data_IF_520507644851
#
_entry.id   IF_520507644851
#
_cell.length_a   1.000
_cell.length_b   1.000
_cell.length_c   1.000
_cell.angle_alpha   90.00
_cell.angle_beta   90.00
_cell.angle_gamma   90.00
#
_symmetry.space_group_name_H-M   'P 1'
#
loop_
_entity.id
_entity.type
_entity.pdbx_description
1 polymer ?
#
# COMPACT_ATOMS: atom_id res chain seq x y z
N UNK A 1 38.39 69.63 27.48
CA UNK A 1 37.54 68.92 28.06
C UNK A 1 36.73 67.69 27.37
N UNK A 2 37.70 66.30 27.13
CA UNK A 2 37.31 65.27 28.26
C UNK A 2 36.22 65.03 28.82
N UNK A 3 35.42 63.61 28.46
CA UNK A 3 35.11 62.37 28.86
C UNK A 3 33.55 63.06 28.07
N UNK A 4 33.41 61.60 27.12
CA UNK A 4 32.64 60.73 26.84
C UNK A 4 32.37 60.35 25.82
N UNK A 5 33.50 59.17 26.00
CA UNK A 5 33.45 58.39 24.68
C UNK A 5 33.91 56.68 25.27
N UNK A 6 33.04 56.54 25.96
CA UNK A 6 33.05 55.01 26.50
C UNK A 6 31.32 54.51 26.95
N UNK A 7 30.63 54.07 25.96
CA UNK A 7 29.51 53.04 26.38
C UNK A 7 28.63 53.11 24.65
N UNK A 8 29.29 52.70 24.29
CA UNK A 8 28.24 51.84 22.72
C UNK A 8 29.32 50.54 22.24
N UNK A 9 30.14 49.33 23.16
CA UNK A 9 30.32 48.26 22.86
C UNK A 9 29.93 47.33 24.04
N UNK A 10 28.73 47.09 24.23
CA UNK A 10 27.99 46.04 24.58
C UNK A 10 26.80 45.43 24.82
N UNK A 11 26.73 45.72 23.64
CA UNK A 11 25.11 44.93 23.31
C UNK A 11 24.99 44.28 21.83
N UNK A 12 26.51 43.16 21.49
CA UNK A 12 26.19 42.25 20.37
C UNK A 12 26.94 41.53 20.56
N UNK A 13 26.34 40.15 21.89
CA UNK A 13 26.48 39.20 21.82
C UNK A 13 25.20 38.47 22.83
N UNK A 14 24.77 37.83 21.92
CA UNK A 14 23.38 36.78 22.03
C UNK A 14 22.43 36.64 21.36
N UNK A 15 22.84 36.50 20.32
CA UNK A 15 21.59 35.66 19.61
C UNK A 15 22.86 34.67 18.58
N UNK A 16 23.14 33.34 19.54
CA UNK A 16 23.39 32.02 19.05
C UNK A 16 22.17 31.30 19.08
N UNK A 17 21.33 31.79 17.96
CA UNK A 17 20.45 30.88 17.44
C UNK A 17 21.24 29.61 17.57
N UNK A 18 20.92 28.39 17.95
CA UNK A 18 20.80 26.86 17.92
C UNK A 18 20.06 26.94 16.70
N UNK A 19 20.82 27.12 15.45
CA UNK A 19 20.61 25.96 14.20
C UNK A 19 21.28 24.84 14.24
N UNK A 20 20.70 23.41 14.71
CA UNK A 20 21.09 22.52 14.55
C UNK A 20 21.22 22.54 12.80
N UNK A 21 22.12 23.03 12.34
CA UNK A 21 22.69 22.13 10.96
C UNK A 21 21.98 20.93 10.73
N UNK A 22 21.55 20.54 9.80
CA UNK A 22 21.26 19.32 9.32
C UNK A 22 23.41 18.63 8.99
N UNK A 23 22.98 17.54 9.88
CA UNK A 23 24.53 17.26 9.88
C UNK A 23 24.41 16.25 7.92
N UNK A 24 24.90 17.15 7.14
CA UNK A 24 24.97 16.57 5.73
C UNK A 24 25.98 15.16 6.05
N UNK A 25 24.94 14.18 5.84
CA UNK A 25 25.96 12.63 5.65
C UNK A 25 26.27 12.97 3.73
N UNK A 26 27.88 12.39 4.17
CA UNK A 26 28.29 12.82 2.65
C UNK A 26 27.72 12.13 1.78
N UNK A 27 27.60 12.78 0.01
CA UNK A 27 26.68 12.23 -0.60
C UNK A 27 27.28 10.92 -0.78
N UNK A 28 26.89 9.84 -1.42
CA UNK A 28 27.62 8.16 -1.85
C UNK A 28 28.39 9.13 -2.84
N UNK A 29 29.12 8.35 -3.45
CA UNK A 29 30.10 8.77 -4.73
C UNK A 29 29.45 7.72 -5.86
N UNK A 30 28.57 7.15 -5.42
CA UNK A 30 27.78 6.70 -6.76
C UNK A 30 26.29 5.83 -6.46
N UNK A 31 25.18 6.03 -7.12
CA UNK A 31 23.87 5.64 -7.09
C UNK A 31 23.81 4.02 -6.46
N UNK A 32 23.51 3.60 -5.36
CA UNK A 32 22.83 2.47 -5.41
C UNK A 32 22.44 1.55 -6.41
N UNK A 33 22.17 0.42 -6.76
CA UNK A 33 21.46 -0.06 -7.57
C UNK A 33 19.41 -0.11 -7.22
N UNK A 34 19.53 -0.13 -6.15
CA UNK A 34 18.03 -0.09 -5.77
C UNK A 34 17.84 0.77 -4.65
N UNK A 35 16.90 1.17 -4.19
CA UNK A 35 16.48 2.05 -2.87
C UNK A 35 15.03 1.55 -2.62
N UNK A 36 14.73 0.49 -1.61
CA UNK A 36 13.32 0.05 -1.14
C UNK A 36 12.99 1.16 -0.18
N UNK A 37 12.13 2.16 -0.16
CA UNK A 37 11.50 2.61 0.53
C UNK A 37 9.86 2.06 1.30
N UNK A 38 10.20 2.06 2.42
CA UNK A 38 9.31 1.19 3.31
C UNK A 38 8.53 2.99 4.17
N UNK A 39 7.24 2.36 3.66
CA UNK A 39 6.49 4.02 4.10
C UNK A 39 4.97 3.49 4.97
N UNK A 40 5.04 4.01 6.11
CA UNK A 40 3.82 3.08 7.12
C UNK A 40 3.87 4.34 7.82
N UNK A 41 2.59 5.54 7.19
CA UNK A 41 1.90 6.65 7.58
C UNK A 41 0.76 6.41 8.37
N UNK A 42 0.66 5.76 9.56
CA UNK A 42 -0.09 5.67 10.98
C UNK A 42 -1.05 7.09 11.48
N UNK A 43 -2.42 6.53 11.86
CA UNK A 43 -2.35 7.99 11.95
C UNK A 43 -3.54 7.70 12.94
N UNK A 44 -3.71 6.88 13.53
CA UNK A 44 -5.20 6.16 14.57
C UNK A 44 -4.55 6.22 15.26
N UNK A 45 -5.83 6.43 16.42
CA UNK A 45 -5.75 6.48 17.62
C UNK A 45 -5.00 5.68 18.92
N UNK A 46 -5.10 4.42 18.48
CA UNK A 46 -4.54 2.62 18.63
C UNK A 46 -3.41 2.40 18.33
N UNK A 47 -2.64 2.25 19.23
CA UNK A 47 -1.09 1.27 18.78
C UNK A 47 -1.45 0.21 18.02
N UNK A 48 -2.26 -0.49 18.30
CA UNK A 48 -2.62 -2.04 17.45
C UNK A 48 -1.60 -2.29 16.15
N UNK A 49 -1.96 -1.10 15.24
CA UNK A 49 -0.99 -1.49 13.65
C UNK A 49 0.24 -0.99 14.51
N UNK A 50 0.27 -0.05 14.48
CA UNK A 50 1.88 0.49 15.14
C UNK A 50 2.79 -0.58 15.60
N UNK A 51 2.30 -1.11 16.07
CA UNK A 51 3.08 -2.18 16.69
C UNK A 51 3.26 -3.86 15.98
N UNK A 52 2.09 -4.04 15.37
CA UNK A 52 2.73 -4.56 13.78
C UNK A 52 3.61 -4.26 12.96
N UNK A 53 3.63 -2.96 12.64
CA UNK A 53 4.52 -2.19 11.65
C UNK A 53 6.01 -2.42 12.28
N UNK A 54 6.46 -2.38 13.94
CA UNK A 54 7.33 -2.32 14.53
C UNK A 54 8.28 -4.00 14.01
N UNK A 55 7.11 -5.07 14.05
CA UNK A 55 7.03 -6.23 13.90
C UNK A 55 8.10 -6.22 12.24
N UNK A 56 6.79 -6.27 11.40
CA UNK A 56 7.26 -5.97 9.99
C UNK A 56 8.70 -5.37 9.71
N UNK A 57 8.90 -4.33 10.37
CA UNK A 57 10.09 -3.91 10.45
C UNK A 57 11.16 -4.62 10.81
N UNK A 58 10.93 -5.37 11.68
CA UNK A 58 11.78 -6.18 12.83
C UNK A 58 12.47 -7.94 12.30
N UNK A 59 11.03 -8.03 10.96
CA UNK A 59 10.93 -9.07 10.00
C UNK A 59 12.13 -8.84 8.90
N UNK A 60 12.05 -7.52 8.31
CA UNK A 60 12.67 -6.94 7.28
C UNK A 60 14.32 -7.15 7.62
N UNK A 61 14.55 -6.33 8.74
CA UNK A 61 16.12 -6.63 9.22
C UNK A 61 16.48 -7.98 9.56
N UNK A 62 15.33 -8.81 10.30
CA UNK A 62 16.34 -10.06 10.37
C UNK A 62 16.48 -11.16 8.89
N UNK A 63 15.96 -10.50 7.90
CA UNK A 63 16.01 -10.84 6.73
C UNK A 63 16.64 -10.43 6.08
N UNK A 64 17.55 -9.25 6.27
CA UNK A 64 18.69 -8.66 5.66
C UNK A 64 19.97 -8.85 6.60
N UNK A 65 20.05 -9.51 7.84
CA UNK A 65 20.75 -10.08 8.78
C UNK A 65 21.07 -11.66 7.98
N UNK A 66 20.08 -12.46 8.05
CA UNK A 66 19.66 -13.70 7.52
C UNK A 66 20.79 -13.63 5.68
N UNK A 67 20.96 -12.42 4.81
CA UNK A 67 21.55 -12.52 3.77
C UNK A 67 22.97 -11.73 3.93
N UNK A 68 23.46 -12.05 5.37
CA UNK A 68 25.10 -10.55 5.46
C UNK A 68 24.81 -9.12 4.84
N UNK A 69 23.95 -8.80 4.88
CA UNK A 69 23.44 -7.38 4.92
C UNK A 69 22.66 -6.68 3.58
N UNK A 70 22.42 -5.60 3.15
CA UNK A 70 22.33 -5.06 2.18
C UNK A 70 22.47 -5.29 0.59
N UNK A 71 23.91 -5.35 0.75
CA UNK A 71 24.72 -5.38 -0.92
C UNK A 71 24.46 -4.00 -1.26
N UNK A 72 24.30 -3.73 -3.01
CA UNK A 72 24.11 -2.91 -3.69
C UNK A 72 22.89 -1.68 -3.42
N UNK A 73 22.07 -2.24 -2.43
CA UNK A 73 20.69 -1.38 -2.06
C UNK A 73 20.83 -0.55 -0.75
N UNK A 74 19.65 -0.03 -0.90
CA UNK A 74 19.24 1.50 0.46
C UNK A 74 17.90 0.46 0.81
N UNK A 75 17.55 0.21 1.90
CA UNK A 75 16.56 0.42 3.20
C UNK A 75 16.18 1.58 3.64
N UNK A 76 15.22 2.84 2.96
CA UNK A 76 14.56 3.56 3.82
C UNK A 76 13.41 3.17 4.09
N UNK A 77 12.89 3.95 5.51
CA UNK A 77 11.91 3.56 6.54
C UNK A 77 11.19 4.79 6.86
N UNK A 78 10.23 4.88 6.46
CA UNK A 78 9.19 6.67 7.30
C UNK A 78 8.23 5.71 7.32
N UNK A 79 7.83 5.78 9.21
CA UNK A 79 7.08 5.32 10.13
C UNK A 79 6.77 6.21 10.91
N UNK A 80 5.05 6.62 11.32
CA UNK A 80 4.56 7.56 12.04
C UNK A 80 3.81 6.74 13.18
N UNK A 81 3.86 7.47 14.74
CA UNK A 81 3.01 7.06 15.47
C UNK A 81 1.78 7.85 15.73
N UNK A 82 1.51 8.58 14.80
CA UNK A 82 0.06 9.23 14.92
C UNK A 82 -0.32 10.58 13.27
N UNK A 83 -0.81 10.93 13.47
CA UNK A 83 -1.18 12.20 12.52
C UNK A 83 0.14 13.41 12.73
N UNK A 84 0.39 13.22 14.09
CA UNK A 84 1.40 14.57 14.35
C UNK A 84 2.91 14.55 14.15
N UNK A 85 3.14 13.14 14.08
CA UNK A 85 4.85 12.81 14.62
C UNK A 85 5.23 11.58 13.74
N UNK A 86 6.59 11.67 13.03
CA UNK A 86 6.93 10.37 12.30
C UNK A 86 8.24 10.54 12.11
N UNK A 87 8.99 9.40 11.70
CA UNK A 87 10.67 9.52 11.74
C UNK A 87 11.17 8.97 10.24
N UNK A 88 11.74 9.46 10.00
CA UNK A 88 12.87 8.56 8.34
C UNK A 88 14.06 7.87 9.08
N UNK A 89 14.33 7.21 8.16
CA UNK A 89 15.04 5.87 8.67
C UNK A 89 15.72 5.42 7.94
N UNK A 90 17.17 5.55 7.36
CA UNK A 90 17.97 4.40 6.86
C UNK A 90 18.67 3.70 7.63
N UNK A 91 18.00 2.29 6.99
CA UNK A 91 18.82 1.45 7.51
C UNK A 91 20.30 0.81 7.06
N UNK A 92 21.16 0.76 8.37
CA UNK A 92 22.86 0.19 8.04
C UNK A 92 22.96 -0.87 7.86
N UNK A 93 24.41 -1.90 7.70
CA UNK A 93 24.23 -3.13 8.20
C UNK A 93 25.51 -2.70 8.56
N UNK A 94 26.14 -3.27 9.68
CA UNK A 94 27.30 -2.97 10.36
C UNK A 94 27.68 -3.87 11.45
N UNK A 95 28.85 -4.66 11.48
CA UNK A 95 29.00 -5.47 12.31
C UNK A 95 28.11 -6.28 12.62
N UNK A 96 27.29 -7.36 11.51
CA UNK A 96 26.87 -8.76 11.53
C UNK A 96 25.20 -8.08 11.84
N UNK A 97 25.04 -6.84 12.11
CA UNK A 97 23.39 -5.99 12.55
C UNK A 97 22.87 -5.19 11.89
N UNK A 98 21.92 -4.60 11.89
CA UNK A 98 20.90 -3.80 11.31
C UNK A 98 21.06 -2.91 12.20
N UNK A 99 21.46 -1.33 12.39
CA UNK A 99 21.29 -0.40 12.83
C UNK A 99 21.00 1.01 12.29
N UNK A 100 19.93 1.45 12.63
CA UNK A 100 18.83 2.47 12.50
C UNK A 100 20.02 3.83 12.32
N UNK A 101 19.62 4.45 11.54
CA UNK A 101 20.17 5.54 10.89
C UNK A 101 18.70 6.73 11.12
N UNK A 102 18.51 7.28 12.18
CA UNK A 102 17.40 8.56 12.21
C UNK A 102 18.27 9.78 11.62
N UNK A 103 17.48 9.80 10.13
CA UNK A 103 18.08 11.19 9.31
C UNK A 103 17.02 12.56 9.79
N UNK A 104 15.57 11.94 10.17
CA UNK A 104 14.93 13.21 10.24
C UNK A 104 13.49 12.82 11.37
N UNK A 105 13.37 13.26 12.20
CA UNK A 105 12.01 13.50 12.86
C UNK A 105 11.18 14.47 12.42
N UNK A 106 9.87 14.72 12.33
CA UNK A 106 8.94 14.85 12.08
C UNK A 106 7.77 15.21 12.90
N UNK A 107 7.40 16.60 13.62
CA UNK A 107 5.78 16.99 14.78
C UNK A 107 5.29 17.87 14.19
N UNK A 108 4.29 18.07 14.10
CA UNK A 108 3.40 19.30 13.90
C UNK A 108 4.00 20.29 14.51
N UNK A 109 4.03 21.09 14.39
CA UNK A 109 4.04 22.48 15.22
C UNK A 109 2.67 23.70 14.48
N UNK A 110 2.18 24.97 15.47
CA UNK A 110 1.43 25.38 15.35
C UNK A 110 1.10 26.14 13.63
N UNK A 111 2.80 26.18 13.67
CA UNK A 111 3.06 26.89 12.02
C UNK A 111 2.61 25.12 11.04
N UNK A 112 3.38 24.30 11.16
CA UNK A 112 3.45 23.53 10.13
C UNK A 112 2.68 21.93 10.55
N UNK A 113 1.88 21.76 9.71
CA UNK A 113 1.21 20.32 9.86
C UNK A 113 1.38 19.59 9.20
N UNK A 114 1.79 18.30 9.59
CA UNK A 114 2.05 16.90 8.81
C UNK A 114 0.72 16.56 7.70
N UNK A 115 0.45 16.94 6.76
CA UNK A 115 -0.61 16.40 5.91
C UNK A 115 -0.11 14.84 5.09
N UNK A 116 0.24 13.80 5.93
CA UNK A 116 0.49 12.53 5.60
C UNK A 116 -0.17 12.02 4.20
N UNK A 117 -1.49 12.53 3.92
CA UNK A 117 -2.55 11.83 2.96
C UNK A 117 -2.61 13.09 1.86
N UNK A 118 -1.44 14.03 2.07
CA UNK A 118 -1.28 14.87 0.63
C UNK A 118 -0.21 14.67 -0.14
N UNK A 119 -0.51 14.75 -1.76
CA UNK A 119 0.35 14.75 -3.10
C UNK A 119 1.96 15.53 -2.21
N UNK A 120 1.19 16.54 -1.93
CA UNK A 120 2.91 17.57 -1.55
C UNK A 120 3.75 16.85 -0.10
N UNK A 121 2.92 16.17 0.31
CA UNK A 121 3.68 15.29 1.32
C UNK A 121 4.29 14.02 0.49
N UNK A 122 3.78 13.48 0.16
CA UNK A 122 4.33 11.95 -0.77
C UNK A 122 5.20 12.83 -1.62
N UNK A 123 5.31 13.72 -2.35
CA UNK A 123 6.42 14.61 -3.09
C UNK A 123 7.70 14.72 -2.18
N UNK A 124 7.55 15.79 -1.10
CA UNK A 124 8.47 15.91 -0.34
C UNK A 124 9.22 14.79 0.15
N UNK A 125 8.35 13.88 0.72
CA UNK A 125 9.27 12.70 1.71
C UNK A 125 9.94 12.06 0.62
N UNK A 126 9.38 11.71 -0.84
CA UNK A 126 10.37 11.18 -1.88
C UNK A 126 11.19 11.31 -2.01
N UNK A 127 11.12 12.98 -2.23
CA UNK A 127 12.37 13.65 -2.63
C UNK A 127 13.98 13.47 -1.31
N UNK A 128 12.61 13.51 -0.17
CA UNK A 128 14.29 13.27 0.82
C UNK A 128 15.11 11.68 0.97
N UNK A 129 14.26 10.40 0.56
CA UNK A 129 14.30 9.42 -0.16
C UNK A 129 15.29 9.56 -0.86
N UNK A 130 15.24 9.92 -2.17
CA UNK A 130 16.20 10.18 -2.85
C UNK A 130 17.48 10.62 -2.65
N UNK A 131 17.13 12.03 -1.71
CA UNK A 131 18.81 12.52 -1.50
C UNK A 131 19.76 11.88 -0.36
N UNK A 132 19.16 11.33 -0.03
CA UNK A 132 19.47 10.17 1.57
C UNK A 132 20.15 9.10 0.83
N UNK A 133 19.01 8.87 -0.53
CA UNK A 133 19.55 7.17 -0.78
C UNK A 133 19.67 6.96 -2.18
N UNK A 134 20.39 7.92 -2.69
CA UNK A 134 19.91 7.95 -4.28
C UNK A 134 20.58 6.30 -5.27
N UNK A 135 19.59 6.33 -5.87
CA UNK A 135 19.87 4.72 -6.64
C UNK A 135 19.01 4.95 -8.10
N UNK A 136 19.49 4.20 -8.46
CA UNK A 136 19.03 3.81 -10.37
C UNK A 136 17.41 3.35 -10.14
N UNK A 137 17.40 2.41 -9.36
CA UNK A 137 15.39 2.51 -8.98
C UNK A 137 15.17 2.06 -8.49
N UNK A 138 14.04 2.46 -7.95
CA UNK A 138 13.48 2.65 -6.58
C UNK A 138 12.00 1.70 -6.84
N UNK A 139 11.65 1.20 -5.64
CA UNK A 139 10.74 0.22 -4.77
C UNK A 139 9.89 0.96 -4.00
N UNK A 140 8.75 0.67 -4.11
CA UNK A 140 7.92 1.54 -2.63
C UNK A 140 6.84 0.64 -2.35
N UNK A 141 6.83 0.01 -0.95
CA UNK A 141 6.10 -0.66 0.56
C UNK A 141 5.29 0.67 1.06
N UNK A 142 3.77 0.39 0.57
CA UNK A 142 2.90 0.57 1.50
C UNK A 142 2.65 0.07 2.71
N UNK A 143 2.77 0.11 4.22
CA UNK A 143 1.91 -0.95 5.00
C UNK A 143 0.31 0.55 5.55
N UNK A 144 -0.59 0.15 5.44
CA UNK A 144 -1.71 0.71 6.72
C UNK A 144 -2.71 0.29 6.43
N UNK A 145 -3.78 0.92 6.69
CA UNK A 145 -5.17 0.13 5.97
C UNK A 145 -5.14 0.68 4.42
N UNK A 146 -6.35 -0.32 3.92
CA UNK A 146 -6.99 0.05 3.00
C UNK A 146 -8.41 -0.60 2.17
N UNK A 147 -8.33 0.66 1.69
CA UNK A 147 -9.89 0.80 1.02
C UNK A 147 -9.90 0.38 -0.65
N UNK A 148 -9.40 0.18 -1.53
CA UNK A 148 -9.06 -0.11 -2.75
C UNK A 148 -9.19 1.17 -3.10
N UNK A 149 -9.46 1.40 -4.57
CA UNK A 149 -10.06 2.69 -4.82
C UNK A 149 -11.09 3.66 -4.68
N UNK A 150 -11.62 3.12 -3.43
CA UNK A 150 -12.94 4.22 -3.35
C UNK A 150 -12.22 5.52 -2.58
N UNK A 151 -12.73 6.47 -2.65
CA UNK A 151 -12.21 8.01 -2.25
C UNK A 151 -12.75 8.37 -0.81
N UNK A 152 -11.77 8.77 -0.37
CA UNK A 152 -11.75 9.11 1.54
C UNK A 152 -13.32 10.07 1.41
N UNK A 153 -13.58 11.02 0.53
CA UNK A 153 -14.84 12.11 1.04
C UNK A 153 -16.54 10.77 0.52
N UNK A 154 -15.81 9.80 0.26
CA UNK A 154 -17.22 9.00 -0.12
C UNK A 154 -17.74 8.23 1.33
N UNK A 155 -16.74 8.57 2.23
CA UNK A 155 -16.80 7.67 3.49
C UNK A 155 -17.56 9.17 4.37
N UNK A 156 -19.05 9.19 4.26
CA UNK A 156 -19.60 10.30 5.38
C UNK A 156 -19.41 9.54 6.81
N UNK A 157 -20.15 10.22 7.83
CA UNK A 157 -20.64 10.41 8.60
C UNK A 157 -21.49 9.07 9.20
N UNK A 158 -22.15 8.97 8.18
CA UNK A 158 -23.08 7.77 8.20
C UNK A 158 -22.69 6.26 7.61
N UNK A 159 -21.79 6.18 7.02
CA UNK A 159 -20.77 5.32 6.68
C UNK A 159 -20.02 4.98 7.94
N UNK A 160 -19.36 5.76 8.48
CA UNK A 160 -18.49 6.24 9.80
C UNK A 160 -19.48 5.32 10.89
N UNK A 161 -20.69 5.32 11.07
CA UNK A 161 -22.08 5.08 12.10
C UNK A 161 -21.46 3.17 11.79
N UNK A 162 -22.08 3.18 10.67
CA UNK A 162 -22.26 1.94 9.76
C UNK A 162 -20.60 0.76 10.05
N UNK A 163 -19.87 1.17 9.91
CA UNK A 163 -18.54 0.97 10.72
C UNK A 163 -18.13 1.01 12.34
N UNK A 164 -18.77 1.76 12.81
CA UNK A 164 -18.40 1.28 14.31
C UNK A 164 -19.61 1.39 14.81
N UNK A 165 -20.81 0.35 14.10
CA UNK A 165 -21.60 -0.59 14.85
C UNK A 165 -21.70 -1.87 14.38
N UNK A 166 -20.79 -2.14 13.36
CA UNK A 166 -20.12 -3.24 12.97
C UNK A 166 -19.00 -3.56 14.39
N UNK A 167 -19.41 -4.14 15.52
CA UNK A 167 -18.96 -4.34 17.20
C UNK A 167 -17.24 -4.72 16.60
N UNK A 168 -16.54 -3.50 16.09
CA UNK A 168 -15.46 -4.13 16.49
C UNK A 168 -14.65 -3.75 17.69
N UNK A 169 -15.71 -3.05 18.78
CA UNK A 169 -15.55 -3.32 20.13
C UNK A 169 -15.48 -4.46 20.42
N UNK A 170 -14.71 -4.47 21.62
CA UNK A 170 -14.72 -5.33 22.92
C UNK A 170 -13.85 -6.60 22.58
N UNK A 171 -12.56 -7.08 21.81
CA UNK A 171 -11.85 -7.88 21.91
C UNK A 171 -10.47 -7.41 21.86
N UNK A 172 -10.33 -6.44 22.91
CA UNK A 172 -8.77 -6.10 23.21
C UNK A 172 -8.40 -7.26 23.67
N UNK A 173 -8.47 -8.25 23.19
CA UNK A 173 -7.53 -9.33 23.73
C UNK A 173 -5.90 -9.21 22.84
N UNK A 174 -4.41 -10.03 23.52
CA UNK A 174 -3.48 -9.58 23.16
C UNK A 174 -3.12 -9.82 21.57
N UNK A 175 -4.16 -10.69 21.10
CA UNK A 175 -4.44 -10.86 19.61
C UNK A 175 -5.84 -10.27 18.97
N UNK A 176 -5.62 -9.47 18.65
CA UNK A 176 -6.63 -8.91 18.21
C UNK A 176 -7.14 -9.31 16.25
N UNK A 177 -7.91 -9.44 15.68
CA UNK A 177 -8.31 -10.17 14.57
C UNK A 177 -8.47 -8.78 13.31
N UNK A 178 -7.47 -8.09 13.72
CA UNK A 178 -7.79 -6.41 13.19
C UNK A 178 -6.75 -6.71 11.24
N UNK A 179 -7.70 -6.61 10.65
CA UNK A 179 -7.51 -6.65 8.90
C UNK A 179 -6.88 -4.93 8.76
N UNK A 180 -6.27 -4.72 8.09
CA UNK A 180 -5.51 -3.59 7.25
C UNK A 180 -6.23 -2.57 6.53
N UNK A 181 -6.13 -1.20 6.04
CA UNK A 181 -7.19 -0.27 5.02
C UNK A 181 -6.04 0.89 4.66
N UNK A 182 -5.85 1.38 3.74
CA UNK A 182 -4.85 2.90 3.21
C UNK A 182 -5.57 3.94 3.93
N UNK A 183 -4.14 4.62 5.03
CA UNK A 183 -4.21 5.54 5.32
C UNK A 183 -5.11 5.24 6.94
N UNK A 184 -4.58 6.04 7.79
CA UNK A 184 -5.37 6.14 8.94
C UNK A 184 -6.49 6.78 9.36
N UNK A 185 -7.42 6.57 10.37
CA UNK A 185 -8.58 7.36 10.66
C UNK A 185 -8.72 8.84 10.06
N UNK A 186 -7.46 9.37 10.59
CA UNK A 186 -7.31 11.00 10.47
C UNK A 186 -6.73 11.28 9.11
N UNK A 187 -5.93 10.41 8.79
CA UNK A 187 -5.41 10.82 7.09
C UNK A 187 -5.72 9.84 5.89
N UNK A 188 -6.44 9.51 5.52
CA UNK A 188 -6.93 9.03 4.29
C UNK A 188 -6.23 9.64 2.88
N UNK A 189 -5.49 8.39 2.52
CA UNK A 189 -4.95 8.91 1.35
C UNK A 189 -5.37 8.45 -0.33
N UNK A 190 -6.41 8.96 -0.77
CA UNK A 190 -6.41 8.81 -1.94
C UNK A 190 -5.33 8.14 -2.79
N UNK A 191 -6.02 7.33 -3.85
CA UNK A 191 -5.21 7.14 -4.85
C UNK A 191 -4.48 8.09 -6.32
N UNK A 192 -5.21 9.20 -5.95
CA UNK A 192 -5.20 9.71 -7.15
C UNK A 192 -3.93 11.11 -6.41
N UNK A 193 -3.95 11.32 -5.36
CA UNK A 193 -3.12 12.44 -4.44
C UNK A 193 -1.55 11.33 -4.73
N UNK A 194 -1.25 9.79 -4.12
CA UNK A 194 -0.32 9.37 -4.57
C UNK A 194 0.17 9.13 -5.94
N UNK A 195 -0.82 9.20 -6.80
CA UNK A 195 -0.26 9.33 -8.52
C UNK A 195 0.20 10.42 -8.42
N UNK A 196 -0.31 11.62 -7.96
CA UNK A 196 0.88 12.71 -7.85
C UNK A 196 1.71 13.35 -7.39
N UNK A 197 1.72 13.02 -6.04
CA UNK A 197 3.35 12.80 -5.34
C UNK A 197 4.38 12.07 -6.11
N UNK A 198 3.90 10.75 -6.42
CA UNK A 198 5.14 9.61 -6.79
C UNK A 198 5.55 11.19 -8.36
N UNK A 199 4.50 10.92 -9.33
CA UNK A 199 4.65 12.19 -10.39
C UNK A 199 5.88 13.37 -10.26
N UNK A 200 5.59 14.05 -9.52
CA UNK A 200 6.12 14.77 -8.85
C UNK A 200 7.27 15.13 -8.43
N UNK A 201 7.70 14.00 -7.38
CA UNK A 201 8.65 13.41 -6.91
C UNK A 201 10.01 13.43 -7.81
N UNK A 202 9.79 13.14 -9.39
CA UNK A 202 10.63 13.13 -10.48
C UNK A 202 11.24 11.63 -10.72
N UNK A 203 10.87 10.91 -9.11
CA UNK A 203 10.83 9.31 -10.20
C UNK A 203 9.80 8.94 -11.14
N UNK A 204 10.96 8.59 -12.21
CA UNK A 204 10.23 8.47 -13.54
C UNK A 204 9.03 7.06 -13.39
N UNK A 205 9.60 5.62 -13.08
CA UNK A 205 8.82 5.03 -12.60
C UNK A 205 9.22 3.94 -11.28
N UNK A 206 8.21 3.79 -10.70
CA UNK A 206 8.83 2.52 -9.41
C UNK A 206 9.00 1.19 -9.89
N UNK A 207 10.10 0.61 -9.68
CA UNK A 207 9.93 -0.99 -10.08
C UNK A 207 8.55 -1.69 -9.36
N UNK A 208 8.13 -1.68 -8.27
CA UNK A 208 6.90 -2.08 -8.20
C UNK A 208 6.55 -1.30 -6.70
N UNK A 209 5.28 -0.91 -6.69
CA UNK A 209 4.28 -0.47 -5.65
C UNK A 209 3.31 -1.86 -5.15
N UNK A 210 4.13 -2.19 -3.73
CA UNK A 210 3.73 -3.28 -2.58
C UNK A 210 2.52 -2.79 -1.64
N UNK A 211 0.67 -2.71 -1.59
CA UNK A 211 0.60 -2.59 -0.30
C UNK A 211 0.36 -3.46 0.00
N UNK A 212 0.55 -3.68 1.64
CA UNK A 212 1.08 -4.37 2.72
C UNK A 212 -0.41 -4.05 3.62
N UNK A 213 -1.70 -3.70 2.78
CA UNK A 213 -2.82 -3.38 3.08
C UNK A 213 -3.92 -3.99 2.43
N UNK A 214 -5.25 -4.06 3.02
CA UNK A 214 -6.78 -4.67 2.70
C UNK A 214 -6.90 -4.35 0.63
N UNK A 215 -7.75 -5.24 0.31
CA UNK A 215 -8.01 -4.83 -1.29
C UNK A 215 -7.55 -4.18 -2.03
N UNK A 216 -6.21 -3.77 -2.09
CA UNK A 216 -5.68 -2.84 -2.50
C UNK A 216 -5.09 -3.69 -4.21
N UNK A 217 -5.17 -4.68 -4.58
CA UNK A 217 -5.13 -5.53 -5.64
C UNK A 217 -6.80 -5.25 -6.37
N UNK A 218 -6.64 -4.05 -6.89
CA UNK A 218 -7.98 -4.36 -7.75
C UNK A 218 -7.84 -3.44 -9.49
N UNK A 219 -8.58 -4.00 -10.41
CA UNK A 219 -8.32 -3.41 -11.77
C UNK A 219 -8.24 -1.77 -11.51
N UNK A 220 -9.32 -0.81 -11.17
CA UNK A 220 -9.50 0.48 -10.93
C UNK A 220 -8.34 1.24 -10.37
N UNK A 221 -7.30 0.84 -9.21
CA UNK A 221 -6.26 1.10 -8.17
C UNK A 221 -5.33 0.87 -9.49
N UNK A 222 -4.67 -0.82 -10.17
CA UNK A 222 -3.80 -0.59 -10.99
C UNK A 222 -4.27 0.58 -11.93
N UNK A 223 -5.23 0.55 -12.72
CA UNK A 223 -5.33 1.17 -13.69
C UNK A 223 -4.92 2.75 -13.58
N UNK A 224 -4.66 3.19 -12.30
CA UNK A 224 -4.90 5.03 -11.73
C UNK A 224 -2.91 4.98 -11.59
N UNK A 225 -2.54 3.75 -11.19
CA UNK A 225 -1.03 3.47 -10.94
C UNK A 225 -0.30 3.32 -12.20
N UNK A 226 -0.99 2.78 -13.50
CA UNK A 226 -0.21 2.01 -14.36
C UNK A 226 1.19 3.22 -15.15
N UNK A 227 1.01 4.61 -14.48
CA UNK A 227 2.46 4.87 -15.46
C UNK A 227 3.32 5.45 -14.22
N UNK A 228 3.36 5.38 -13.01
CA UNK A 228 3.90 5.73 -11.55
C UNK A 228 4.90 4.20 -11.05
N UNK A 229 3.93 2.88 -11.41
CA UNK A 229 4.75 2.01 -11.21
C UNK A 229 4.39 0.95 -12.29
N UNK A 230 5.41 0.14 -12.29
CA UNK A 230 5.71 -1.14 -13.00
C UNK A 230 4.99 -2.21 -12.97
N UNK A 231 4.93 -2.47 -11.46
CA UNK A 231 4.16 -3.48 -10.79
C UNK A 231 3.41 -3.59 -9.80
N UNK A 232 1.94 -3.54 -9.45
CA UNK A 232 1.18 -3.50 -8.70
C UNK A 232 1.43 -4.88 -7.36
N UNK A 233 1.68 -4.63 -6.31
CA UNK A 233 1.42 -6.06 -5.53
C UNK A 233 0.51 -6.00 -4.52
N UNK A 234 -0.17 -6.88 -4.56
CA UNK A 234 -1.93 -6.58 -3.29
C UNK A 234 -2.12 -7.64 -2.73
N UNK A 235 -2.93 -7.54 -2.09
CA UNK A 235 -4.40 -8.55 -1.24
C UNK A 235 -5.82 -8.02 -2.07
N UNK A 236 -5.94 -8.69 -3.03
CA UNK A 236 -7.44 -8.39 -3.52
C UNK A 236 -8.55 -8.24 -2.38
N UNK A 237 -8.26 -9.38 -1.10
CA UNK A 237 -8.90 -8.88 0.20
C UNK A 237 -8.21 -8.52 1.39
N UNK A 238 -9.50 -8.76 2.28
CA UNK A 238 -8.51 -8.37 3.91
C UNK A 238 -7.26 -8.92 3.84
N UNK A 239 -6.38 -8.76 4.85
CA UNK A 239 -5.18 -8.98 5.33
C UNK A 239 -5.40 -8.95 6.33
N UNK A 240 -4.85 -10.05 6.94
CA UNK A 240 -4.11 -10.13 8.42
C UNK A 240 -3.41 -8.84 9.19
N UNK A 241 -3.70 -8.56 9.96
CA UNK A 241 -2.68 -7.54 10.84
C UNK A 241 -1.29 -7.54 10.81
N UNK A 242 -0.57 -9.03 11.29
CA UNK A 242 0.56 -9.34 10.58
C UNK A 242 1.17 -9.03 9.25
N UNK A 243 0.46 -8.57 8.39
CA UNK A 243 0.46 -8.46 6.80
C UNK A 243 1.46 -9.16 6.20
N UNK A 244 2.41 -8.66 5.32
CA UNK A 244 3.11 -9.50 4.42
C UNK A 244 4.47 -10.04 5.15
N UNK A 245 4.75 -11.81 5.01
CA UNK A 245 5.55 -12.28 5.83
C UNK A 245 6.59 -11.79 5.36
N UNK A 246 7.52 -10.29 5.75
CA UNK A 246 8.51 -9.50 5.08
C UNK A 246 10.11 -10.86 5.61
N UNK A 247 9.60 -11.39 6.63
CA UNK A 247 11.36 -12.23 7.20
C UNK A 247 11.18 -13.29 6.05
N UNK A 248 10.25 -13.49 5.07
CA UNK A 248 10.08 -14.30 4.09
C UNK A 248 10.55 -13.94 2.74
N UNK A 249 9.78 -12.83 1.92
CA UNK A 249 9.72 -12.26 1.40
C UNK A 249 10.81 -11.05 0.47
N UNK A 250 11.31 -10.88 1.72
CA UNK A 250 12.53 -9.55 1.72
C UNK A 250 13.10 -9.74 0.70
N UNK A 251 13.87 -11.07 0.55
CA UNK A 251 15.07 -11.54 -0.25
C UNK A 251 14.38 -11.40 -1.51
N UNK A 252 13.79 -11.65 -2.03
CA UNK A 252 12.98 -11.62 -3.13
C UNK A 252 12.28 -10.20 -3.86
N UNK A 253 11.85 -9.33 -2.66
CA UNK A 253 11.90 -8.06 -3.02
C UNK A 253 13.01 -6.90 -3.47
N UNK A 254 13.93 -7.13 -2.59
CA UNK A 254 15.23 -6.51 -2.67
C UNK A 254 15.90 -7.00 -3.65
N UNK A 255 15.55 -8.04 -4.11
CA UNK A 255 16.58 -8.26 -5.11
C UNK A 255 16.34 -7.06 -6.68
N UNK A 256 17.44 -6.73 -7.53
CA UNK A 256 17.36 -6.06 -8.50
C UNK A 256 16.25 -6.20 -9.36
N UNK A 257 16.38 -7.52 -9.38
CA UNK A 257 15.33 -7.81 -10.74
C UNK A 257 14.49 -8.79 -9.47
N UNK A 258 12.82 -8.63 -8.95
CA UNK A 258 12.34 -8.75 -7.72
C UNK A 258 12.00 -10.66 -8.47
N UNK A 259 11.84 -11.53 -7.65
CA UNK A 259 11.62 -12.76 -7.82
C UNK A 259 9.46 -12.70 -7.15
N UNK A 260 9.25 -12.27 -8.09
CA UNK A 260 7.62 -12.28 -7.67
C UNK A 260 7.02 -13.72 -7.79
N UNK A 261 7.27 -14.62 -8.44
CA UNK A 261 6.90 -15.92 -8.27
C UNK A 261 6.84 -16.72 -6.72
N UNK A 262 8.23 -16.48 -6.19
CA UNK A 262 8.50 -16.17 -5.23
C UNK A 262 7.64 -15.66 -4.17
N UNK A 263 7.96 -14.33 -3.64
CA UNK A 263 6.65 -13.75 -3.33
C UNK A 263 5.49 -14.05 -3.16
N UNK A 264 4.72 -14.91 -4.32
CA UNK A 264 3.47 -15.36 -4.38
C UNK A 264 3.56 -16.62 -3.50
N UNK A 265 4.68 -17.74 -3.65
CA UNK A 265 4.97 -19.18 -3.16
C UNK A 265 5.55 -18.75 -1.71
N UNK A 266 6.16 -17.94 -1.13
CA UNK A 266 6.33 -17.29 0.26
C UNK A 266 5.18 -16.96 0.81
N UNK A 267 4.42 -16.13 0.17
CA UNK A 267 3.06 -16.00 0.91
C UNK A 267 1.84 -16.66 1.30
N UNK A 268 2.01 -17.75 0.03
CA UNK A 268 1.14 -18.78 0.31
C UNK A 268 1.01 -19.84 1.71
N UNK A 269 2.50 -20.38 1.15
CA UNK A 269 2.99 -21.06 2.53
C UNK A 269 2.82 -20.69 3.90
N UNK A 270 3.10 -18.79 4.20
CA UNK A 270 3.21 -18.52 5.83
C UNK A 270 1.58 -18.61 5.88
N UNK A 271 0.81 -17.95 4.93
CA UNK A 271 -1.08 -18.12 5.20
C UNK A 271 -1.52 -19.34 5.13
N UNK A 272 -1.20 -20.25 4.32
CA UNK A 272 -1.76 -21.98 4.47
C UNK A 272 -1.63 -22.48 5.63
N UNK A 273 -0.08 -21.98 6.58
CA UNK A 273 0.06 -22.20 8.20
C UNK A 273 -0.09 -21.28 9.29
N UNK A 274 -1.29 -20.59 8.53
CA UNK A 274 -0.67 -18.95 9.64
C UNK A 274 -2.06 -19.35 10.69
N UNK A 275 -1.73 -19.24 12.23
CA UNK A 275 -1.95 -19.45 13.17
C UNK A 275 -2.16 -18.24 13.74
N UNK A 276 -3.27 -18.09 14.90
CA UNK A 276 -3.00 -17.02 16.20
C UNK A 276 -3.77 -18.13 17.49
N UNK A 277 -3.08 -17.57 18.58
CA UNK A 277 -3.88 -18.17 19.45
C UNK A 277 -3.97 -19.46 19.26
N UNK A 278 -3.25 -20.54 18.99
CA UNK A 278 -3.65 -21.85 18.34
C UNK A 278 -5.11 -22.33 17.31
N UNK A 279 -5.34 -21.26 16.88
CA UNK A 279 -6.48 -21.18 15.95
C UNK A 279 -6.00 -21.09 14.36
N UNK A 280 -6.41 -21.93 13.74
CA UNK A 280 -5.95 -21.68 12.34
C UNK A 280 -6.46 -21.09 11.36
N UNK A 281 -5.75 -20.29 11.01
CA UNK A 281 -6.65 -19.22 9.86
C UNK A 281 -6.65 -19.60 8.62
N UNK A 282 -5.53 -20.04 8.06
CA UNK A 282 -5.33 -19.81 6.37
C UNK A 282 -5.95 -19.35 5.47
N UNK A 283 -5.71 -17.95 5.67
CA UNK A 283 -6.49 -17.11 5.05
C UNK A 283 -5.72 -16.19 4.23
N UNK A 284 -5.09 -16.08 3.28
CA UNK A 284 -4.42 -15.21 2.30
C UNK A 284 -4.51 -15.35 0.93
N UNK A 285 -3.98 -13.85 0.49
CA UNK A 285 -4.75 -13.64 -1.30
C UNK A 285 -3.51 -12.37 -1.67
N UNK A 286 -3.21 -13.24 -2.61
CA UNK A 286 -2.11 -11.72 -2.94
C UNK A 286 -2.35 -11.85 -4.40
N UNK A 287 -1.82 -11.03 -5.01
CA UNK A 287 -2.35 -10.47 -6.35
C UNK A 287 -1.62 -9.86 -7.12
N UNK A 288 -0.22 -10.16 -8.31
CA UNK A 288 0.86 -8.96 -8.69
C UNK A 288 0.60 -8.42 -9.95
N UNK A 289 0.22 -7.38 -10.64
CA UNK A 289 -0.55 -7.18 -11.65
C UNK A 289 1.08 -6.20 -12.06
N UNK A 290 0.77 -6.26 -13.71
CA UNK A 290 2.04 -5.88 -14.63
C UNK A 290 1.43 -4.69 -15.29
N UNK A 291 1.63 -3.20 -14.56
CA UNK A 291 0.90 -2.33 -14.85
C UNK A 291 1.45 -1.83 -16.32
N UNK A 292 2.12 -2.39 -16.97
CA UNK A 292 2.69 -2.19 -18.31
C UNK A 292 1.16 -3.20 -19.45
N UNK A 293 0.22 -3.77 -18.51
CA UNK A 293 -0.64 -4.66 -19.82
C UNK A 293 -2.04 -4.29 -19.04
N UNK A 294 -2.19 -3.31 -18.50
CA UNK A 294 -4.15 -2.62 -17.75
C UNK A 294 -4.68 -2.03 -19.14
N UNK A 295 -3.99 -1.14 -19.65
CA UNK A 295 -4.31 -0.64 -21.17
C UNK A 295 -4.86 -1.81 -21.86
N UNK A 296 -3.86 -2.82 -22.45
CA UNK A 296 -4.28 -3.89 -23.13
C UNK A 296 -5.56 -4.63 -22.87
N UNK A 297 -5.99 -5.09 -21.48
CA UNK A 297 -6.78 -5.17 -21.18
C UNK A 297 -8.59 -4.52 -20.67
N UNK A 298 -8.13 -3.43 -20.68
CA UNK A 298 -8.91 -2.14 -20.42
C UNK A 298 -9.25 -1.97 -22.27
N UNK A 299 -8.97 -2.28 -23.14
CA UNK A 299 -8.90 -2.22 -24.45
C UNK A 299 -10.40 -3.38 -24.76
N UNK A 300 -10.12 -4.79 -24.46
CA UNK A 300 -10.64 -5.70 -24.19
C UNK A 300 -11.78 -5.38 -23.43
N UNK A 301 -11.88 -4.79 -22.79
CA UNK A 301 -12.98 -4.76 -21.62
C UNK A 301 -14.03 -3.42 -22.28
N UNK A 302 -13.47 -2.80 -22.58
CA UNK A 302 -14.34 -1.77 -23.55
C UNK A 302 -15.17 -2.55 -25.13
N UNK A 303 -14.33 -3.54 -25.66
CA UNK A 303 -15.01 -4.25 -26.68
C UNK A 303 -15.83 -5.61 -26.13
N UNK A 304 -15.97 -5.67 -24.92
CA UNK A 304 -16.93 -6.61 -23.90
C UNK A 304 -17.89 -5.31 -24.10
N UNK A 305 -18.35 -4.88 -23.08
CA UNK A 305 -19.12 -3.74 -22.68
C UNK A 305 -19.89 -2.67 -23.36
N UNK A 306 -19.35 -2.88 -24.95
CA UNK A 306 -20.34 -2.62 -25.89
C UNK A 306 -21.15 -3.61 -26.44
N UNK A 307 -20.86 -4.45 -26.04
CA UNK A 307 -22.08 -5.60 -26.67
C UNK A 307 -22.81 -6.26 -25.64
N UNK A 308 -21.89 -6.51 -24.12
CA UNK A 308 -22.87 -7.16 -23.30
C UNK A 308 -22.98 -5.88 -21.93
N UNK A 309 -24.12 -6.37 -21.42
CA UNK A 309 -24.54 -6.04 -19.86
C UNK A 309 -24.63 -6.86 -19.21
N UNK A 310 -24.08 -6.89 -18.46
CA UNK A 310 -24.18 -7.83 -16.92
C UNK A 310 -25.33 -7.93 -16.28
N UNK A 311 -26.09 -9.17 -16.56
CA UNK A 311 -27.41 -9.79 -15.46
C UNK A 311 -27.23 -9.65 -14.11
N UNK A 312 -27.89 -8.70 -13.65
CA UNK A 312 -27.69 -8.28 -12.22
C UNK A 312 -28.64 -9.45 -11.33
N UNK A 313 -29.14 -10.51 -11.82
CA UNK A 313 -29.44 -11.56 -11.09
C UNK A 313 -28.07 -12.72 -11.24
N UNK A 314 -27.29 -12.39 -11.56
CA UNK A 314 -26.49 -13.47 -11.67
C UNK A 314 -25.33 -12.80 -10.57
N UNK A 315 -25.49 -11.63 -9.46
CA UNK A 315 -24.39 -11.18 -8.85
C UNK A 315 -24.30 -12.21 -7.93
N UNK A 316 -25.08 -12.76 -7.13
CA UNK A 316 -24.53 -13.65 -6.06
C UNK A 316 -24.16 -14.83 -6.39
N UNK A 317 -24.05 -15.15 -7.84
CA UNK A 317 -23.29 -16.45 -8.12
C UNK A 317 -21.51 -16.16 -8.59
N UNK A 318 -21.62 -14.82 -8.61
CA UNK A 318 -19.96 -14.25 -8.97
C UNK A 318 -19.19 -14.11 -7.85
N UNK A 319 -17.90 -14.67 -7.68
CA UNK A 319 -16.61 -14.68 -6.82
C UNK A 319 -16.83 -13.46 -6.44
N UNK A 320 -17.45 -13.05 -4.70
CA UNK A 320 -17.05 -12.04 -4.35
C UNK A 320 -15.85 -12.08 -3.46
N UNK A 321 -14.81 -11.01 -2.84
CA UNK A 321 -13.40 -10.92 -2.41
C UNK A 321 -13.24 -9.68 -1.34
N UNK A 322 -14.62 -9.79 -0.80
CA UNK A 322 -14.92 -9.09 0.81
C UNK A 322 -15.60 -9.55 1.18
N UNK A 323 -15.76 -8.28 2.77
CA UNK A 323 -17.13 -8.60 3.78
C UNK A 323 -17.96 -6.92 3.53
N UNK A 324 -18.08 -7.10 2.55
CA UNK A 324 -19.11 -5.60 2.66
C UNK A 324 -20.44 -6.46 2.22
N UNK A 325 -21.28 -5.85 2.25
CA UNK A 325 -23.06 -5.81 1.99
C UNK A 325 -23.86 -4.75 1.61
N UNK A 326 -24.02 -4.89 0.32
CA UNK A 326 -23.22 -5.57 -1.14
C UNK A 326 -22.00 -5.82 -1.20
N UNK A 327 -21.46 -7.02 -1.89
CA UNK A 327 -20.06 -6.80 -2.05
C UNK A 327 -19.55 -5.56 -2.84
N UNK A 328 -18.56 -5.15 -2.80
CA UNK A 328 -17.59 -4.09 -3.45
C UNK A 328 -16.75 -4.70 -4.48
N UNK A 329 -16.24 -5.74 -3.91
CA UNK A 329 -14.19 -6.36 -4.96
C UNK A 329 -15.37 -7.53 -5.45
N UNK A 330 -15.28 -7.71 -6.42
CA UNK A 330 -15.46 -9.19 -7.46
C UNK A 330 -14.40 -9.82 -8.17
N UNK A 331 -13.67 -11.54 -8.23
CA UNK A 331 -13.20 -11.69 -9.34
C UNK A 331 -13.39 -11.20 -10.33
N UNK A 332 -12.20 -10.58 -10.69
CA UNK A 332 -12.34 -10.22 -12.18
C UNK A 332 -12.55 -11.27 -13.61
N UNK A 333 -11.62 -12.12 -13.49
CA UNK A 333 -12.15 -13.57 -14.12
C UNK A 333 -13.59 -13.94 -14.56
N UNK A 334 -13.95 -14.13 -13.20
CA UNK A 334 -15.05 -14.71 -12.75
C UNK A 334 -16.34 -13.63 -13.52
N UNK A 335 -16.45 -11.89 -13.05
CA UNK A 335 -16.75 -11.67 -13.62
C UNK A 335 -17.70 -11.73 -15.12
N UNK A 336 -16.02 -11.38 -15.74
CA UNK A 336 -16.07 -11.92 -17.60
C UNK A 336 -16.66 -12.86 -17.89
N UNK A 337 -16.38 -13.42 -17.36
CA UNK A 337 -17.07 -15.13 -17.52
C UNK A 337 -18.47 -15.20 -17.38
N UNK A 338 -18.86 -14.57 -16.83
CA UNK A 338 -21.14 -14.24 -16.67
C UNK A 338 -21.08 -13.34 -17.45
N UNK A 339 -20.51 -12.63 -17.76
CA UNK A 339 -20.78 -11.00 -18.68
C UNK A 339 -20.75 -11.59 -19.93
N UNK A 340 -19.82 -12.17 -20.73
CA UNK A 340 -19.73 -12.68 -22.09
C UNK A 340 -20.00 -13.77 -22.42
N UNK A 341 -20.57 -13.70 -23.67
CA UNK A 341 -21.12 -15.30 -23.64
C UNK A 341 -20.39 -15.45 -25.42
N UNK A 342 -19.61 -14.70 -25.53
CA UNK A 342 -18.60 -15.23 -26.84
C UNK A 342 -17.18 -15.66 -26.42
N UNK A 343 -17.25 -17.09 -26.58
CA UNK A 343 -15.89 -17.71 -26.53
C UNK A 343 -14.85 -16.76 -26.87
N UNK A 344 -14.75 -16.48 -28.04
CA UNK A 344 -13.41 -16.34 -28.65
C UNK A 344 -13.05 -15.37 -27.96
N UNK A 345 -14.09 -14.09 -27.49
CA UNK A 345 -13.81 -12.98 -27.12
C UNK A 345 -13.35 -13.13 -25.19
N UNK A 346 -13.76 -14.01 -24.94
CA UNK A 346 -13.51 -14.81 -23.40
C UNK A 346 -12.75 -15.15 -23.02
N UNK A 347 -11.82 -15.56 -24.49
CA UNK A 347 -10.45 -16.08 -24.10
C UNK A 347 -9.57 -15.54 -24.77
N UNK A 348 -9.86 -14.76 -25.48
CA UNK A 348 -8.86 -13.11 -25.67
C UNK A 348 -8.62 -12.12 -24.11
N UNK A 349 -9.80 -12.04 -23.57
CA UNK A 349 -9.86 -11.53 -21.97
C UNK A 349 -9.09 -12.30 -21.11
N UNK A 350 -9.17 -13.54 -21.31
CA UNK A 350 -8.68 -14.71 -20.08
C UNK A 350 -7.16 -14.74 -20.77
N UNK A 351 -6.41 -14.81 -22.03
CA UNK A 351 -5.28 -14.74 -22.21
C UNK A 351 -4.04 -13.69 -22.05
N UNK A 352 -4.78 -12.21 -22.19
CA UNK A 352 -4.79 -11.27 -21.25
C UNK A 352 -4.69 -11.00 -20.06
N UNK A 353 -5.68 -11.14 -19.27
CA UNK A 353 -5.99 -11.39 -17.84
C UNK A 353 -4.72 -12.01 -17.47
N UNK A 354 -4.41 -13.10 -17.99
CA UNK A 354 -2.99 -14.13 -17.40
C UNK A 354 -1.85 -12.90 -17.88
N UNK A 355 -1.34 -12.80 -18.66
CA UNK A 355 -0.06 -11.70 -18.78
C UNK A 355 -0.49 -10.38 -17.62
N UNK A 356 -1.89 -10.14 -17.66
CA UNK A 356 -1.46 -8.74 -16.48
C UNK A 356 -1.44 -9.21 -15.05
N UNK A 357 -2.08 -10.08 -14.73
CA UNK A 357 -1.99 -10.91 -13.48
C UNK A 357 -0.97 -11.75 -13.38
N UNK A 358 0.07 -11.76 -13.77
CA UNK A 358 1.30 -13.51 -13.96
C UNK A 358 1.25 -13.97 -13.29
N UNK A 359 1.40 -13.26 -11.55
CA UNK A 359 1.64 -14.00 -10.47
C UNK A 359 0.75 -13.56 -9.42
N UNK A 360 0.25 -15.08 -8.89
CA UNK A 360 -0.84 -14.93 -7.73
C UNK A 360 -1.03 -15.89 -7.15
N UNK A 361 -1.55 -16.19 -5.93
CA UNK A 361 -1.17 -16.79 -4.61
C UNK A 361 -2.75 -16.93 -3.35
N UNK A 362 -3.18 -18.16 -3.70
CA UNK A 362 -4.07 -18.01 -2.52
C UNK A 362 -4.56 -18.96 -1.44
N UNK A 363 -5.10 -19.05 -0.66
CA UNK A 363 -5.36 -20.00 0.14
C UNK A 363 -6.94 -20.04 -0.03
N UNK A 364 -7.03 -21.85 0.94
CA UNK A 364 -9.01 -21.96 0.23
C UNK A 364 -10.04 -21.06 0.66
N UNK A 365 -9.58 -20.34 1.63
CA UNK A 365 -10.67 -19.32 2.65
C UNK A 365 -9.83 -17.63 2.73
N UNK A 366 -10.95 -16.66 2.23
CA UNK A 366 -10.06 -15.67 3.17
C UNK A 366 -11.28 -14.76 3.86
N UNK A 367 -10.38 -13.84 5.11
CA UNK A 367 -11.23 -13.83 5.99
C UNK A 367 -11.79 -12.28 6.22
N UNK A 368 -12.82 -12.39 6.41
CA UNK A 368 -13.23 -10.96 6.56
C UNK A 368 -13.76 -10.32 7.81
N UNK A 369 -13.01 -8.98 8.34
CA UNK A 369 -13.81 -8.71 9.66
C UNK A 369 -14.81 -7.56 9.60
N UNK A 370 -15.33 -6.77 8.16
CA UNK A 370 -16.61 -6.26 7.84
C UNK A 370 -17.61 -6.83 8.22
N UNK A 371 -19.03 -6.18 7.34
CA UNK A 371 -20.29 -6.64 7.75
C UNK A 371 -20.78 -8.22 7.88
N UNK A 372 -20.05 -9.11 6.57
CA UNK A 372 -19.85 -10.51 6.74
C UNK A 372 -18.79 -11.09 7.33
N UNK A 373 -18.57 -11.17 8.96
CA UNK A 373 -17.03 -11.61 9.25
C UNK A 373 -17.18 -13.01 9.54
N UNK A 374 -15.91 -13.96 9.26
CA UNK A 374 -15.80 -15.27 9.02
C UNK A 374 -14.90 -15.23 8.21
N UNK A 375 -14.69 -16.51 7.57
CA UNK A 375 -13.86 -17.14 6.72
C UNK A 375 -15.12 -17.51 5.35
N UNK A 376 -14.69 -17.11 3.85
CA UNK A 376 -15.40 -17.42 2.44
C UNK A 376 -14.49 -17.77 1.95
N UNK A 377 -15.35 -19.16 1.75
CA UNK A 377 -14.54 -20.22 0.41
C UNK A 377 -14.03 -19.01 -0.85
N UNK A 378 -12.93 -19.61 -1.25
CA UNK A 378 -12.73 -19.06 -2.64
C UNK A 378 -12.56 -20.15 -3.74
N UNK A 379 -13.79 -19.85 -4.59
CA UNK A 379 -14.31 -20.98 -5.34
C UNK A 379 -13.57 -20.89 -6.62
N UNK A 380 -13.51 -19.27 -7.20
CA UNK A 380 -12.61 -18.98 -8.24
C UNK A 380 -11.74 -17.77 -8.32
N UNK A 381 -10.34 -17.59 -8.25
CA UNK A 381 -9.42 -16.82 -8.17
C UNK A 381 -8.46 -16.30 -9.71
N UNK A 382 -8.69 -14.89 -9.79
CA UNK A 382 -7.81 -14.28 -11.27
C UNK A 382 -6.78 -13.36 -10.18
N UNK A 383 -6.59 -13.17 -9.09
CA UNK A 383 -5.34 -12.07 -8.52
C UNK A 383 -5.60 -10.58 -8.37
N UNK A 384 -7.01 -10.88 -9.09
CA UNK A 384 -7.42 -8.84 -8.94
C UNK A 384 -8.80 -9.06 -9.05
N UNK A 385 -9.71 -7.82 -8.35
CA UNK A 385 -10.76 -7.47 -8.49
C UNK A 385 -11.42 -6.67 -9.48
N UNK A 386 -12.54 -6.34 -9.29
CA UNK A 386 -13.50 -5.42 -10.00
C UNK A 386 -14.24 -5.07 -9.33
N UNK A 387 -15.07 -3.95 -9.59
CA UNK A 387 -16.23 -3.46 -9.00
C UNK A 387 -17.85 -2.48 -10.58
N UNK A 388 -17.16 -3.34 -11.27
CA UNK A 388 -17.90 -2.13 -12.37
C UNK A 388 -19.90 -3.37 -11.94
N UNK A 389 -19.60 -4.49 -11.53
CA UNK A 389 -21.05 -5.23 -11.20
C UNK A 389 -21.73 -4.72 -9.54
N UNK A 390 -20.61 -4.11 -9.07
CA UNK A 390 -21.50 -3.50 -7.64
C UNK A 390 -22.74 -2.78 -7.58
N UNK A 391 -23.35 -3.30 -6.89
CA UNK A 391 -24.94 -2.25 -6.10
C UNK A 391 -24.65 -2.14 -4.75
N UNK A 392 -23.11 -1.74 -4.20
CA UNK A 392 -22.64 -1.24 -2.95
C UNK A 392 -22.65 0.36 -3.67
N UNK A 393 -23.51 0.64 -2.62
CA UNK A 393 -24.10 2.68 -2.45
C UNK A 393 -22.66 3.09 -2.82
N UNK A 394 -21.13 2.79 -1.85
CA UNK A 394 -19.80 3.22 -2.31
C UNK A 394 -19.38 3.60 -3.53
N UNK A 395 -19.52 1.94 -3.93
CA UNK A 395 -19.22 1.78 -5.23
C UNK A 395 -19.96 2.28 -6.34
N UNK A 396 -20.99 2.64 -6.32
CA UNK A 396 -22.08 3.03 -6.83
C UNK A 396 -22.21 4.65 -7.64
N UNK A 397 -21.27 5.00 -6.35
CA UNK A 397 -21.48 6.84 -6.68
C UNK A 397 -19.61 7.02 -7.33
N UNK A 398 -18.78 5.75 -6.81
CA UNK A 398 -17.12 6.45 -6.94
C UNK A 398 -16.95 5.87 -8.35
N UNK A 399 -16.88 4.80 -8.49
CA UNK A 399 -16.95 3.79 -9.72
C UNK A 399 -17.19 4.53 -10.93
N UNK A 400 -18.03 5.05 -11.28
CA UNK A 400 -18.19 5.76 -12.66
C UNK A 400 -17.11 7.20 -12.98
N UNK A 401 -16.77 7.43 -11.56
CA UNK A 401 -15.33 8.50 -11.96
C UNK A 401 -13.83 7.61 -12.25
N UNK A 402 -14.27 6.86 -11.86
CA UNK A 402 -12.50 6.10 -11.80
C UNK A 402 -11.68 6.39 -13.58
N UNK A 403 -10.46 5.98 -13.50
CA UNK A 403 -10.28 6.18 -14.82
C UNK A 403 -10.43 4.80 -15.82
N UNK A 404 -10.63 4.13 -14.95
CA UNK A 404 -10.82 2.53 -15.41
C UNK A 404 -12.56 2.18 -16.10
N UNK A 405 -13.34 3.20 -15.08
CA UNK A 405 -14.48 3.18 -15.61
C UNK A 405 -14.53 3.89 -17.38
N UNK A 406 -14.25 5.25 -17.42
CA UNK A 406 -14.34 6.19 -18.52
C UNK A 406 -13.63 5.52 -20.00
N UNK A 407 -12.11 4.75 -18.77
CA UNK A 407 -11.70 4.01 -20.39
C UNK A 407 -12.41 2.94 -21.01
N UNK A 408 -13.17 2.28 -20.41
CA UNK A 408 -14.14 0.75 -20.59
C UNK A 408 -15.49 1.09 -20.98
N UNK A 409 -16.26 1.95 -20.64
CA UNK A 409 -17.42 2.01 -21.00
C UNK A 409 -17.97 3.41 -21.88
N UNK A 410 -16.76 4.18 -22.63
CA UNK A 410 -16.61 5.64 -23.22
C UNK A 410 -16.47 5.07 -24.40
#
# INVERSE_FOLDING_TARGET
MKKYLFILLSALCLLSSCHEDPIESPLPDRNAAKTVFVYMPWTGNSRNLYDFFQQNILDIKTAIKNQNGLGDKNLMIFISESSTSGVLIKVKYEEGKCVDDTLRRYQNTAANKLALNSSHWITYILNQVKSYAPADTYAMIIGSHGYGWLEAKDFTAASRSIYLNAKISEYDGPITRSTRWFGGSEAKTDISALVSGISASGIKKLQYLMFDDCNMSNIETAYQLKEVTGYLIGCPTEIMAFGMPYAKIWKHLANITPDYQAICDEFYNFYNNYEIGGTAYHCGTIGITDCSQVDSIAKIMKEINKQYTFNTSLINSIQDLDGYAPPIFYDFGDYVRNLCTDETLRNKFQAQLSRTVPYKSNTEYYYSSLYRPGKHKINTYSGITISDLSTNSLAATGMKKTAWWKATHK
#
